data_IF_787284943843
#
_entry.id   IF_787284943843
#
_cell.length_a   1.000
_cell.length_b   1.000
_cell.length_c   1.000
_cell.angle_alpha   90.00
_cell.angle_beta   90.00
_cell.angle_gamma   90.00
#
_symmetry.space_group_name_H-M   'P 1'
#
loop_
_entity.id
_entity.type
_entity.pdbx_description
1 polymer ?
#
# COMPACT_ATOMS: atom_id res chain seq x y z
N UNK A 1 18.96 -22.24 -5.04
CA UNK A 1 19.43 -21.66 -3.68
C UNK A 1 20.44 -22.74 -2.64
N UNK A 2 21.07 -22.60 -2.16
CA UNK A 2 22.14 -23.74 -1.45
C UNK A 2 21.44 -24.73 -1.11
N UNK A 3 21.91 -26.18 -1.33
CA UNK A 3 21.39 -27.43 -0.53
C UNK A 3 21.34 -27.26 0.80
N UNK A 4 20.34 -27.41 1.34
CA UNK A 4 20.48 -27.60 3.19
C UNK A 4 19.74 -26.13 3.43
N UNK A 5 19.24 -25.23 3.02
CA UNK A 5 18.39 -24.50 3.35
C UNK A 5 17.01 -24.87 3.97
N UNK A 6 16.90 -24.67 5.27
CA UNK A 6 15.51 -25.00 5.59
C UNK A 6 15.47 -23.25 6.09
N UNK A 7 13.84 -22.65 5.76
CA UNK A 7 13.43 -21.25 5.95
C UNK A 7 13.34 -21.12 7.78
N UNK A 8 13.62 -20.25 8.87
CA UNK A 8 13.33 -20.61 10.21
C UNK A 8 11.87 -20.94 10.18
N UNK A 9 11.46 -21.71 11.30
CA UNK A 9 10.50 -22.32 11.58
C UNK A 9 9.18 -20.99 12.24
N UNK A 10 8.91 -20.10 11.05
CA UNK A 10 8.03 -18.92 11.45
C UNK A 10 6.99 -19.18 12.54
N UNK A 11 6.39 -20.33 12.96
CA UNK A 11 5.62 -20.36 13.69
C UNK A 11 5.77 -20.14 14.86
N UNK A 12 6.85 -20.81 15.22
CA UNK A 12 7.54 -20.47 16.33
C UNK A 12 8.10 -19.40 16.77
N UNK A 13 8.92 -18.96 15.49
CA UNK A 13 8.98 -17.08 16.17
C UNK A 13 7.60 -16.84 16.23
N UNK A 14 6.52 -16.44 15.45
CA UNK A 14 5.42 -16.14 15.37
C UNK A 14 4.74 -15.78 17.04
N UNK A 15 4.89 -17.29 17.17
CA UNK A 15 4.27 -17.79 18.64
C UNK A 15 5.03 -16.93 19.78
N UNK A 16 6.59 -16.88 19.68
CA UNK A 16 7.34 -16.47 20.54
C UNK A 16 7.05 -14.81 20.84
N UNK A 17 6.80 -14.10 19.45
CA UNK A 17 6.42 -12.57 19.55
C UNK A 17 5.20 -12.18 19.83
N UNK A 18 4.08 -13.16 19.69
CA UNK A 18 2.77 -12.90 20.00
C UNK A 18 3.17 -12.77 21.73
N UNK A 19 3.97 -13.69 22.53
CA UNK A 19 3.52 -14.52 23.72
C UNK A 19 4.45 -13.36 24.46
N UNK A 20 5.04 -12.77 23.79
CA UNK A 20 6.25 -11.36 24.64
C UNK A 20 5.95 -10.08 24.01
N UNK A 21 4.73 -9.74 23.66
CA UNK A 21 3.95 -8.61 22.92
C UNK A 21 4.88 -7.65 22.50
N UNK A 22 5.83 -7.64 21.80
CA UNK A 22 6.70 -7.28 20.79
C UNK A 22 6.31 -6.58 19.46
N UNK A 23 5.06 -7.46 19.37
CA UNK A 23 4.22 -6.56 18.11
C UNK A 23 3.72 -5.70 18.28
N UNK A 24 3.64 -4.61 19.55
CA UNK A 24 2.43 -3.58 19.38
C UNK A 24 3.73 -2.27 19.89
N UNK A 25 4.85 -2.34 19.78
CA UNK A 25 5.76 -1.22 20.25
C UNK A 25 6.35 -0.61 18.46
N UNK A 26 5.87 -0.81 17.71
CA UNK A 26 6.50 -0.61 16.38
C UNK A 26 5.15 0.77 15.93
N UNK A 27 6.57 1.98 15.51
CA UNK A 27 5.10 2.84 15.01
C UNK A 27 4.21 2.13 14.29
N UNK A 28 2.89 2.93 14.40
CA UNK A 28 2.24 2.68 13.17
C UNK A 28 2.57 2.46 11.73
N UNK A 29 2.92 1.10 11.25
CA UNK A 29 3.34 1.00 9.69
C UNK A 29 1.83 1.40 9.01
N UNK A 30 2.06 1.27 7.58
CA UNK A 30 1.05 1.58 6.90
C UNK A 30 -0.54 0.76 6.87
N UNK A 31 -0.44 0.06 7.06
CA UNK A 31 -1.42 -1.33 7.15
C UNK A 31 -2.07 -1.18 8.91
N UNK A 32 -1.72 -0.19 9.86
CA UNK A 32 -2.39 -0.20 11.25
C UNK A 32 -2.93 1.18 10.56
N UNK A 33 -2.26 2.28 9.68
CA UNK A 33 -3.57 3.44 9.36
C UNK A 33 -4.41 3.11 8.15
N UNK A 34 -4.57 2.37 7.59
CA UNK A 34 -5.65 1.80 6.75
C UNK A 34 -6.41 1.22 7.85
N UNK A 35 -6.37 0.03 8.79
CA UNK A 35 -7.14 -0.44 9.04
C UNK A 35 -7.45 0.19 10.26
N UNK A 36 -7.47 1.55 11.29
CA UNK A 36 -7.70 2.60 11.59
C UNK A 36 -9.17 3.31 10.47
N UNK A 37 -8.54 3.35 9.61
CA UNK A 37 -9.55 4.24 8.75
C UNK A 37 -10.82 3.68 8.19
N UNK A 38 -10.16 2.12 8.03
CA UNK A 38 -11.16 1.28 7.39
C UNK A 38 -12.54 1.11 8.19
N UNK A 39 -12.07 0.64 9.65
CA UNK A 39 -12.96 0.60 10.89
C UNK A 39 -13.59 1.68 11.42
N UNK A 40 -12.81 3.20 11.16
CA UNK A 40 -13.54 4.24 11.30
C UNK A 40 -14.70 4.55 10.57
N UNK A 41 -14.36 4.05 9.06
CA UNK A 41 -15.45 4.68 8.14
C UNK A 41 -16.41 3.39 7.58
N UNK A 42 -16.39 2.85 9.47
CA UNK A 42 -17.48 1.42 9.29
C UNK A 42 -17.69 0.57 8.60
N UNK A 43 -16.47 0.45 8.16
CA UNK A 43 -15.97 -1.16 7.20
C UNK A 43 -15.17 -2.03 7.81
N UNK A 44 -16.02 -3.54 7.25
CA UNK A 44 -15.48 -4.94 8.11
C UNK A 44 -13.98 -4.43 7.91
N UNK A 45 -13.26 -5.29 9.44
CA UNK A 45 -12.01 -5.47 9.41
C UNK A 45 -11.48 -6.55 10.33
N UNK A 46 -12.32 -7.75 9.65
CA UNK A 46 -11.42 -8.84 10.06
C UNK A 46 -9.97 -9.31 11.14
N UNK A 47 -9.83 -9.86 12.04
CA UNK A 47 -8.97 -9.65 13.30
C UNK A 47 -8.12 -11.42 12.69
N UNK A 48 -8.73 -12.36 12.38
CA UNK A 48 -8.02 -12.92 11.08
C UNK A 48 -8.28 -13.20 9.48
N UNK A 49 -7.31 -13.37 8.72
CA UNK A 49 -7.11 -13.09 7.23
C UNK A 49 -8.16 -14.46 7.11
N UNK A 50 -8.71 -14.17 5.85
CA UNK A 50 -9.27 -14.68 5.21
C UNK A 50 -9.57 -14.67 3.54
N UNK A 51 -9.79 -15.16 2.83
CA UNK A 51 -10.18 -15.20 1.46
C UNK A 51 -11.03 -14.48 1.19
N UNK A 52 -10.06 -13.51 -0.03
CA UNK A 52 -11.00 -12.40 -0.86
C UNK A 52 -12.64 -13.19 -1.66
N UNK A 53 -13.28 -13.01 -1.82
CA UNK A 53 -14.73 -13.43 -3.14
C UNK A 53 -13.87 -12.90 -4.84
N UNK A 54 -14.38 -13.34 -5.51
CA UNK A 54 -14.62 -12.79 -6.63
C UNK A 54 -14.35 -11.35 -6.87
N UNK A 55 -15.54 -10.99 -6.24
CA UNK A 55 -16.46 -9.50 -6.03
C UNK A 55 -15.49 -8.90 -5.81
N UNK A 56 -14.60 -8.96 -4.49
CA UNK A 56 -13.85 -8.36 -3.85
C UNK A 56 -12.36 -7.67 -4.73
N UNK A 57 -11.71 -9.51 -4.88
CA UNK A 57 -11.25 -9.25 -6.01
C UNK A 57 -10.98 -8.15 -6.98
N UNK A 58 -12.19 -8.36 -8.02
CA UNK A 58 -12.76 -7.31 -9.08
C UNK A 58 -12.69 -6.43 -8.74
N UNK A 59 -12.96 -5.83 -7.53
CA UNK A 59 -13.12 -4.31 -6.95
C UNK A 59 -11.61 -3.90 -6.65
N UNK A 60 -10.65 -4.45 -5.75
CA UNK A 60 -9.54 -3.65 -5.94
C UNK A 60 -8.63 -3.87 -7.53
N UNK A 61 -8.80 -4.89 -8.18
CA UNK A 61 -8.14 -5.02 -9.32
C UNK A 61 -8.57 -3.57 -10.62
N UNK A 62 -9.85 -2.90 -10.11
CA UNK A 62 -10.39 -2.18 -10.40
C UNK A 62 -9.68 -0.70 -10.47
N UNK A 63 -9.38 -0.64 -8.92
CA UNK A 63 -9.09 0.57 -8.26
C UNK A 63 -7.51 0.61 -9.00
N UNK A 64 -7.00 -0.59 -8.84
CA UNK A 64 -5.33 -0.21 -8.72
C UNK A 64 -5.55 -0.24 -10.65
N UNK A 65 -6.35 -0.78 -11.50
CA UNK A 65 -5.89 -0.54 -12.92
C UNK A 65 -6.41 1.21 -13.38
N UNK A 66 -7.15 1.82 -12.27
CA UNK A 66 -7.72 3.28 -12.59
C UNK A 66 -6.02 3.93 -12.40
N UNK A 67 -5.64 4.04 -10.79
CA UNK A 67 -4.36 4.51 -10.86
C UNK A 67 -3.07 3.96 -11.56
N UNK A 68 -3.26 2.97 -12.14
CA UNK A 68 -1.89 2.64 -13.50
C UNK A 68 -2.22 3.67 -14.47
N UNK A 69 -3.84 4.00 -14.94
CA UNK A 69 -4.11 4.61 -15.72
C UNK A 69 -3.63 6.18 -15.76
N UNK A 70 -4.07 6.60 -14.57
CA UNK A 70 -3.57 7.58 -13.97
C UNK A 70 -2.12 7.73 -13.64
N UNK A 71 -1.00 7.20 -13.20
CA UNK A 71 0.31 7.06 -13.83
C UNK A 71 0.58 7.38 -15.18
N UNK A 72 0.11 6.05 -16.22
CA UNK A 72 0.54 6.53 -17.99
C UNK A 72 -0.03 7.82 -18.42
N UNK A 73 -1.17 8.87 -17.43
CA UNK A 73 -1.62 9.47 -18.09
C UNK A 73 -0.04 10.58 -18.05
N UNK A 74 0.90 10.97 -17.08
CA UNK A 74 1.61 11.62 -16.82
C UNK A 74 2.65 11.34 -17.92
N UNK A 75 2.47 10.59 -18.66
CA UNK A 75 3.62 10.04 -19.97
C UNK A 75 3.08 10.01 -21.28
N UNK A 76 1.68 10.15 -21.28
CA UNK A 76 0.60 9.71 -22.75
C UNK A 76 -1.02 10.29 -22.26
N UNK A 77 -1.14 10.74 -23.60
CA UNK A 77 -2.45 10.61 -23.78
C UNK A 77 -3.58 9.52 -22.94
N UNK A 78 -4.87 9.87 -22.84
CA UNK A 78 -5.87 8.61 -22.40
C UNK A 78 -6.21 7.69 -23.21
N UNK A 79 -5.79 7.77 -24.77
CA UNK A 79 -6.09 6.71 -25.83
C UNK A 79 -5.17 5.80 -25.49
N UNK A 80 -3.92 6.63 -25.65
CA UNK A 80 -2.54 5.79 -25.72
C UNK A 80 -2.38 5.12 -24.61
N UNK A 81 -2.33 5.84 -23.19
CA UNK A 81 -2.54 5.24 -22.33
C UNK A 81 -2.94 3.14 -21.62
N UNK A 82 -4.51 3.95 -22.08
CA UNK A 82 -5.45 2.35 -22.24
C UNK A 82 -4.88 1.75 -23.44
N UNK A 83 -4.60 1.55 -24.52
CA UNK A 83 -3.63 0.70 -25.40
C UNK A 83 -2.97 0.56 -25.49
N UNK A 84 -1.49 1.07 -24.55
CA UNK A 84 -0.52 0.33 -23.93
C UNK A 84 -0.65 -0.81 -22.74
N UNK A 85 -1.45 -0.67 -21.88
CA UNK A 85 -1.90 -1.49 -20.61
C UNK A 85 -2.91 -2.79 -21.30
N UNK A 86 -3.55 -2.45 -22.42
CA UNK A 86 -3.82 -3.41 -23.23
C UNK A 86 -3.15 -4.52 -23.99
N UNK A 87 -2.20 -4.07 -24.09
CA UNK A 87 -0.96 -4.61 -25.14
C UNK A 87 0.03 -5.31 -24.14
N UNK A 88 -0.42 -5.18 -22.77
CA UNK A 88 0.52 -5.69 -21.41
C UNK A 88 -0.26 -6.68 -21.32
N UNK A 89 -1.51 -6.62 -21.11
CA UNK A 89 -2.27 -7.90 -20.67
C UNK A 89 -2.21 -8.85 -21.99
N UNK A 90 -2.61 -8.42 -23.19
CA UNK A 90 -2.64 -9.23 -24.38
C UNK A 90 -0.85 -10.05 -24.46
N UNK A 91 0.19 -9.81 -24.24
CA UNK A 91 1.53 -9.91 -23.77
C UNK A 91 1.63 -10.67 -22.97
N UNK A 92 0.77 -10.95 -21.74
CA UNK A 92 1.27 -11.56 -20.60
C UNK A 92 0.42 -12.99 -20.92
N UNK A 93 1.39 -13.78 -20.02
CA UNK A 93 1.12 -15.66 -20.14
C UNK A 93 -0.31 -15.35 -19.21
N UNK A 94 -0.78 -16.33 -19.35
CA UNK A 94 -2.17 -17.41 -19.23
C UNK A 94 -1.98 -17.92 -17.61
N UNK A 95 -1.94 -17.38 -16.43
CA UNK A 95 -2.24 -17.41 -15.18
C UNK A 95 -3.29 -18.53 -14.44
N UNK A 96 -2.91 -19.79 -14.62
CA UNK A 96 -4.18 -20.67 -14.46
C UNK A 96 -4.65 -20.47 -12.87
N UNK A 97 -5.59 -20.55 -12.64
CA UNK A 97 -6.75 -20.34 -10.93
C UNK A 97 -6.20 -21.26 -9.86
N UNK A 98 -5.40 -20.56 -8.93
CA UNK A 98 -5.06 -21.60 -7.96
C UNK A 98 -6.12 -22.23 -7.29
N UNK A 99 -6.21 -23.49 -7.37
CA UNK A 99 -6.38 -24.14 -6.77
C UNK A 99 -6.18 -25.16 -5.52
N UNK A 100 -6.30 -24.95 -3.95
CA UNK A 100 -5.33 -24.73 -3.10
C UNK A 100 -6.50 -24.86 -1.78
N UNK A 101 -6.19 -25.40 -1.11
CA UNK A 101 -6.45 -24.98 0.55
C UNK A 101 -6.53 -23.60 0.62
N UNK A 102 -7.60 -23.21 1.58
CA UNK A 102 -7.86 -21.86 1.93
C UNK A 102 -6.85 -21.19 2.44
N UNK A 103 -5.97 -21.18 3.38
CA UNK A 103 -4.73 -20.64 3.86
C UNK A 103 -3.75 -20.16 2.72
N UNK A 104 -3.55 -21.30 1.33
CA UNK A 104 -2.36 -21.31 0.50
C UNK A 104 -3.19 -19.97 -0.98
N UNK A 105 -4.60 -20.62 -0.96
CA UNK A 105 -4.98 -19.14 -1.31
C UNK A 105 -5.03 -17.59 -0.72
N UNK A 106 -5.23 -17.47 0.63
CA UNK A 106 -4.61 -16.16 1.31
C UNK A 106 -3.15 -15.93 0.71
N UNK A 107 -2.51 -16.64 1.09
CA UNK A 107 -1.31 -16.22 1.08
C UNK A 107 -0.99 -15.62 -0.16
N UNK A 108 -1.38 -17.04 -1.54
CA UNK A 108 -0.95 -15.86 -2.48
C UNK A 108 -1.62 -14.44 -2.88
N UNK A 109 -2.96 -14.26 -2.47
CA UNK A 109 -3.43 -13.20 -2.41
C UNK A 109 -3.00 -11.71 -2.07
N UNK A 110 -1.81 -12.06 -0.70
CA UNK A 110 -1.32 -11.15 0.08
C UNK A 110 0.28 -11.16 -0.72
N UNK A 111 0.92 -12.34 -1.23
CA UNK A 111 2.39 -12.34 -2.03
C UNK A 111 1.67 -11.28 -3.01
N UNK A 112 0.37 -11.51 -4.08
CA UNK A 112 0.52 -10.06 -5.12
C UNK A 112 -0.11 -9.37 -4.39
N UNK A 113 -0.54 -8.88 -3.29
CA UNK A 113 -0.30 -7.51 -2.67
C UNK A 113 1.09 -7.05 -2.19
N UNK A 114 1.38 -7.56 -1.71
CA UNK A 114 2.92 -6.95 -1.07
C UNK A 114 3.95 -6.80 -2.74
N UNK A 115 3.73 -8.09 -3.38
CA UNK A 115 4.61 -7.75 -4.92
C UNK A 115 4.10 -6.08 -5.19
N UNK A 116 2.57 -6.04 -5.57
CA UNK A 116 2.51 -4.44 -6.08
C UNK A 116 2.95 -3.29 -5.35
N UNK A 117 3.07 -2.82 -4.17
CA UNK A 117 3.26 -2.48 -3.32
C UNK A 117 4.57 -2.08 -3.04
N UNK A 118 5.42 -3.34 -3.02
CA UNK A 118 6.79 -3.03 -3.19
C UNK A 118 7.36 -2.26 -4.55
N UNK A 119 6.65 -2.78 -5.89
CA UNK A 119 7.65 -2.23 -7.12
C UNK A 119 6.92 -0.90 -7.17
N UNK A 120 6.16 -0.33 -6.53
CA UNK A 120 5.63 1.02 -6.35
C UNK A 120 6.50 2.05 -5.37
N UNK A 121 7.27 0.93 -4.14
CA UNK A 121 7.82 1.51 -3.62
C UNK A 121 9.38 1.98 -3.82
N UNK A 122 9.75 1.00 -4.78
CA UNK A 122 10.91 0.75 -5.36
C UNK A 122 10.72 1.66 -6.27
N UNK A 123 10.15 1.85 -6.84
CA UNK A 123 10.23 2.81 -8.14
C UNK A 123 10.31 4.28 -7.71
N UNK A 124 9.56 5.05 -6.72
CA UNK A 124 9.47 5.92 -5.81
C UNK A 124 10.96 6.10 -5.25
N UNK A 125 11.28 4.65 -4.66
CA UNK A 125 13.06 4.78 -3.57
C UNK A 125 14.21 5.49 -5.09
N UNK A 126 13.82 4.73 -5.97
CA UNK A 126 14.66 4.80 -7.41
C UNK A 126 14.73 6.54 -7.69
N UNK A 127 13.55 6.71 -7.56
CA UNK A 127 13.73 8.71 -7.86
C UNK A 127 13.92 9.61 -6.79
N UNK A 128 14.38 9.08 -5.34
CA UNK A 128 14.42 9.49 -4.34
C UNK A 128 13.52 10.37 -3.59
N UNK A 129 12.23 9.62 -4.06
CA UNK A 129 11.07 10.19 -3.32
C UNK A 129 11.17 8.81 -2.39
N UNK A 130 10.51 9.13 -1.03
CA UNK A 130 9.61 9.20 0.29
C UNK A 130 8.53 8.70 0.45
N UNK A 131 8.26 7.57 -0.41
CA UNK A 131 6.49 7.12 -1.06
C UNK A 131 5.87 6.91 0.86
N UNK A 132 6.31 6.51 1.70
CA UNK A 132 5.44 6.91 2.83
C UNK A 132 5.32 8.01 3.82
N UNK A 133 5.93 8.95 3.43
CA UNK A 133 5.72 10.49 3.91
C UNK A 133 4.47 10.87 3.36
N UNK A 134 4.60 10.46 2.07
CA UNK A 134 3.54 10.78 1.21
C UNK A 134 1.99 10.06 1.43
N UNK A 135 2.25 8.46 2.08
CA UNK A 135 1.32 8.19 2.21
C UNK A 135 1.02 8.41 3.84
N UNK A 136 1.45 9.09 4.55
CA UNK A 136 1.16 9.93 6.01
C UNK A 136 0.32 11.12 5.67
N UNK A 137 0.59 11.90 4.64
CA UNK A 137 0.16 12.87 4.19
C UNK A 137 -1.25 12.59 3.30
N UNK A 138 -1.20 11.61 2.96
CA UNK A 138 -2.94 11.21 1.93
C UNK A 138 -3.52 10.01 3.41
N UNK A 139 -2.61 9.81 4.23
CA UNK A 139 -3.52 9.08 5.32
C UNK A 139 -4.22 10.37 6.33
N UNK A 140 -3.78 11.68 6.57
CA UNK A 140 -4.22 12.55 7.68
C UNK A 140 -5.05 13.26 6.86
N UNK A 141 -4.99 13.73 5.62
CA UNK A 141 -6.92 13.84 4.29
C UNK A 141 -7.62 13.13 4.67
N UNK A 142 -7.55 11.88 4.86
CA UNK A 142 -8.39 10.59 4.83
C UNK A 142 -8.87 10.84 5.96
N UNK A 143 -8.11 10.56 7.76
CA UNK A 143 -8.36 11.03 8.59
C UNK A 143 -9.41 12.21 9.16
N UNK A 144 -9.23 13.03 8.38
CA UNK A 144 -9.53 14.55 8.16
C UNK A 144 -10.92 14.46 7.90
N UNK A 145 -11.42 13.59 7.29
CA UNK A 145 -12.96 13.42 6.64
C UNK A 145 -14.07 13.58 7.89
N UNK A 146 -13.66 12.99 9.05
CA UNK A 146 -14.01 12.80 10.51
C UNK A 146 -15.07 14.11 10.77
N UNK A 147 -15.79 14.32 10.96
CA UNK A 147 -16.64 15.78 11.25
C UNK A 147 -15.91 16.05 12.81
N UNK A 148 -15.87 17.57 12.42
CA UNK A 148 -14.94 17.77 13.63
C UNK A 148 -15.85 17.83 15.18
N UNK A 149 -16.78 17.88 14.51
CA UNK A 149 -18.13 18.14 15.88
C UNK A 149 -18.45 16.55 16.52
N UNK A 150 -18.35 15.83 15.96
CA UNK A 150 -18.99 14.22 16.62
C UNK A 150 -17.68 13.09 16.62
N UNK A 151 -16.36 13.86 16.06
CA UNK A 151 -15.26 12.45 15.75
C UNK A 151 -15.62 11.36 14.71
N UNK A 152 -16.53 11.26 13.77
CA UNK A 152 -17.28 10.41 13.13
C UNK A 152 -17.07 10.22 11.54
N UNK A 153 -16.98 9.46 10.95
CA UNK A 153 -17.26 9.55 9.43
C UNK A 153 -18.42 9.95 8.82
N UNK A 154 -19.09 10.76 8.56
CA UNK A 154 -20.18 11.00 8.08
C UNK A 154 -20.50 10.57 6.75
N UNK A 155 -21.23 9.77 6.35
CA UNK A 155 -21.96 8.61 5.04
C UNK A 155 -23.37 9.42 4.23
N UNK A 156 -23.55 9.32 3.22
CA UNK A 156 -24.50 9.35 2.44
C UNK A 156 -25.27 8.35 2.47
N UNK A 157 -26.79 8.12 2.27
CA UNK A 157 -27.07 7.13 1.86
C UNK A 157 -26.62 5.81 0.80
N UNK A 158 -25.70 6.05 -0.18
CA UNK A 158 -24.99 4.82 -0.52
C UNK A 158 -23.66 4.67 0.07
N UNK A 159 -23.36 4.69 1.17
CA UNK A 159 -22.65 4.76 2.11
C UNK A 159 -21.03 5.59 1.79
N UNK A 160 -21.19 6.38 1.02
CA UNK A 160 -19.96 7.29 0.69
C UNK A 160 -19.19 7.67 1.46
N UNK A 161 -18.41 8.40 2.11
CA UNK A 161 -18.13 9.23 3.48
C UNK A 161 -17.91 10.77 2.43
N UNK A 162 -19.05 11.59 3.34
CA UNK A 162 -18.77 13.02 3.14
C UNK A 162 -17.98 13.66 3.90
N UNK A 163 -17.10 14.63 2.81
CA UNK A 163 -16.10 16.02 3.69
C UNK A 163 -16.99 16.81 4.63
N UNK A 164 -16.44 16.62 5.57
CA UNK A 164 -16.82 18.31 6.69
C UNK A 164 -16.49 19.38 5.51
N UNK A 165 -17.33 20.29 6.05
CA UNK A 165 -16.90 21.84 5.63
C UNK A 165 -15.69 22.15 6.32
N UNK A 166 -14.41 22.55 4.86
CA UNK A 166 -13.31 23.16 5.33
C UNK A 166 -12.36 21.79 5.26
N UNK A 167 -12.61 21.19 4.76
CA UNK A 167 -11.81 19.73 4.21
C UNK A 167 -10.94 20.25 3.55
N UNK A 168 -9.87 20.07 3.65
CA UNK A 168 -8.56 20.29 2.11
C UNK A 168 -8.34 18.90 1.54
N UNK A 169 -8.28 18.41 0.73
CA UNK A 169 -7.43 17.30 0.20
C UNK A 169 -6.02 17.26 0.50
N UNK A 170 -5.44 15.79 0.39
CA UNK A 170 -4.17 15.74 0.86
C UNK A 170 -2.74 16.69 -0.37
N UNK A 171 -2.12 17.57 -0.06
CA UNK A 171 -1.25 18.60 -0.10
C UNK A 171 0.38 17.67 -1.13
N UNK A 172 -0.10 16.56 -1.62
CA UNK A 172 0.59 15.48 -2.09
C UNK A 172 2.28 16.38 -2.86
N UNK A 173 1.83 17.90 -3.35
CA UNK A 173 2.81 18.81 -3.69
C UNK A 173 3.68 19.59 -2.94
N UNK A 174 3.21 19.91 -1.82
CA UNK A 174 3.87 20.51 -1.09
C UNK A 174 4.60 19.35 -0.11
N UNK A 175 4.43 18.05 0.06
CA UNK A 175 5.50 17.19 0.55
C UNK A 175 6.50 17.01 -0.92
N UNK A 176 6.19 16.90 -1.85
CA UNK A 176 7.36 16.42 -2.76
C UNK A 176 8.18 18.10 -2.72
N UNK A 177 7.57 19.04 -2.77
CA UNK A 177 8.71 20.64 -2.92
C UNK A 177 9.77 20.13 -1.42
N UNK A 178 8.71 19.83 0.01
CA UNK A 178 9.48 19.83 0.79
C UNK A 178 10.39 18.51 0.76
N UNK A 179 10.11 17.28 0.06
CA UNK A 179 11.56 16.58 0.26
C UNK A 179 12.67 16.99 -1.18
N UNK A 180 12.65 17.48 -2.13
CA UNK A 180 13.07 18.37 -2.81
C UNK A 180 14.11 19.24 -2.40
N UNK A 181 13.59 20.50 -1.25
CA UNK A 181 14.58 21.10 -0.66
C UNK A 181 15.16 20.76 0.92
N UNK A 182 14.67 19.82 1.28
CA UNK A 182 15.32 19.23 2.99
C UNK A 182 15.50 18.12 2.81
N UNK A 183 15.19 16.82 1.40
CA UNK A 183 15.78 15.46 1.25
C UNK A 183 14.23 14.89 2.13
N UNK A 184 14.52 13.68 1.10
CA UNK A 184 13.31 12.80 1.58
C UNK A 184 13.36 12.18 2.61
N UNK A 185 14.82 11.52 3.06
CA UNK A 185 15.02 10.81 4.23
C UNK A 185 15.29 11.03 5.14
N UNK A 186 14.88 10.82 6.61
CA UNK A 186 15.73 11.34 7.84
C UNK A 186 17.32 11.08 7.60
N UNK A 187 17.94 12.31 7.83
CA UNK A 187 19.12 12.65 8.14
C UNK A 187 20.38 11.71 8.70
N UNK A 188 19.24 10.88 9.64
CA UNK A 188 20.36 9.67 10.93
C UNK A 188 19.85 8.31 10.25
N UNK A 189 19.09 8.29 9.20
CA UNK A 189 18.68 6.56 8.60
C UNK A 189 20.05 6.49 7.32
N UNK A 190 20.66 7.63 6.71
CA UNK A 190 21.33 7.30 5.42
C UNK A 190 22.83 7.07 5.29
N UNK A 191 23.00 6.98 7.00
CA UNK A 191 24.66 7.55 7.43
C UNK A 191 25.50 5.80 7.46
N UNK A 192 23.97 4.54 7.38
CA UNK A 192 24.35 3.23 7.31
C UNK A 192 24.89 2.67 6.00
N UNK A 193 24.61 3.70 5.09
CA UNK A 193 24.71 2.68 3.31
C UNK A 193 26.03 3.96 2.90
N UNK A 194 27.77 2.95 3.47
CA UNK A 194 28.39 3.20 3.13
C UNK A 194 28.76 2.71 1.50
N UNK A 195 27.85 3.92 0.42
CA UNK A 195 28.46 3.55 -1.20
C UNK A 195 30.06 3.55 -0.97
N UNK A 196 30.17 1.65 -1.07
CA UNK A 196 31.62 1.67 -1.51
C UNK A 196 31.90 2.61 -2.87
N UNK A 197 32.91 3.27 -3.57
CA UNK A 197 33.03 3.71 -5.19
C UNK A 197 33.84 2.89 -5.62
N UNK A 198 32.85 2.87 -6.85
CA UNK A 198 32.76 1.70 -8.23
C UNK A 198 34.25 2.85 -8.58
N UNK A 199 35.33 1.62 -8.50
CA UNK A 199 36.64 2.02 -9.06
C UNK A 199 36.58 2.26 -10.58
N UNK A 200 37.36 2.85 -11.46
CA UNK A 200 37.25 3.34 -12.98
C UNK A 200 37.71 1.79 -13.34
#
# INVERSE_FOLDING_TARGET
>A
KPAGWQPPDVRKEIENQMANGSWQQQDKRDAHHVREFTIGAGQGSPDVPSVMSEEEVKFITKMIVDEVLELFATVHDATNAKNVLKGFVDASKDIPKIDAPEVDIIAEQADAFVDIYYYCLNAAAKKGVNLSAIFDVVHAANMAKRDPKTGQFLKREDGKIIKPAGWQPPDVRAEIVRQQHNGSWPVDECQSAQVTPVKA
#
